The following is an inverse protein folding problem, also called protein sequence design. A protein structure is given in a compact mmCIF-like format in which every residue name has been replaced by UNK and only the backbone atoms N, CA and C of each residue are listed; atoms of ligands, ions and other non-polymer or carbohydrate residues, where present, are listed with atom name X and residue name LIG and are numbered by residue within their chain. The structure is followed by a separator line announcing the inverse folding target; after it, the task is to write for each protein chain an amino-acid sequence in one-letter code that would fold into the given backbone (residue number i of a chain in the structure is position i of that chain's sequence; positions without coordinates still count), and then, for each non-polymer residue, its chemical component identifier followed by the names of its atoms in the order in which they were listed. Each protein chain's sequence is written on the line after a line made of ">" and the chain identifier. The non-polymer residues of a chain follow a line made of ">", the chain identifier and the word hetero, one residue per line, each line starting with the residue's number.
data_IF_795172522164
#
_entry.id   IF_795172522164
#
_cell.length_a   1.000
_cell.length_b   1.000
_cell.length_c   1.000
_cell.angle_alpha   90.00
_cell.angle_beta   90.00
_cell.angle_gamma   90.00
#
_symmetry.space_group_name_H-M   'P 1'
#
loop_
_entity.id
_entity.type
_entity.pdbx_description
1 polymer ?
#
# COMPACT_ATOMS: atom_id res chain seq x y z
N UNK A 1 24.19 13.42 -31.77
CA UNK A 1 24.63 12.23 -31.22
C UNK A 1 23.11 11.40 -30.60
N UNK A 2 22.74 11.72 -29.25
CA UNK A 2 21.73 11.10 -28.64
C UNK A 2 20.15 12.19 -29.29
N UNK A 3 19.94 12.94 -29.39
CA UNK A 3 18.72 13.46 -30.12
C UNK A 3 18.24 13.32 -31.55
N UNK A 4 19.35 12.95 -32.42
CA UNK A 4 19.02 12.78 -33.65
C UNK A 4 19.38 11.80 -34.22
N UNK A 5 20.31 11.02 -33.44
CA UNK A 5 20.38 9.50 -34.16
C UNK A 5 19.76 8.97 -33.98
N UNK A 6 19.09 7.91 -34.91
CA UNK A 6 18.32 6.48 -34.35
C UNK A 6 18.70 5.38 -33.82
N UNK A 7 19.81 5.69 -33.60
CA UNK A 7 20.26 4.32 -33.07
C UNK A 7 21.90 4.88 -32.00
N UNK A 8 21.54 5.74 -31.14
CA UNK A 8 22.07 6.67 -29.98
C UNK A 8 23.08 5.12 -29.16
N UNK A 9 22.33 4.25 -28.91
CA UNK A 9 22.80 2.72 -27.97
C UNK A 9 23.95 2.24 -28.47
N UNK A 10 24.07 2.20 -29.83
CA UNK A 10 25.04 1.78 -30.70
C UNK A 10 26.73 2.64 -30.10
N UNK A 11 26.66 4.00 -29.69
CA UNK A 11 27.68 4.68 -29.33
C UNK A 11 27.70 4.65 -28.01
N UNK A 12 26.25 4.97 -27.19
CA UNK A 12 26.01 4.99 -25.57
C UNK A 12 25.25 4.01 -24.93
N UNK A 13 25.98 2.58 -24.99
CA UNK A 13 25.02 1.32 -24.85
C UNK A 13 24.02 1.94 -23.86
N UNK A 14 23.94 2.21 -22.42
CA UNK A 14 22.55 2.85 -21.71
C UNK A 14 21.95 3.93 -22.03
N UNK A 15 21.81 4.66 -23.26
CA UNK A 15 21.03 5.60 -24.21
C UNK A 15 19.42 4.60 -24.56
N UNK A 16 18.84 4.00 -23.32
CA UNK A 16 17.73 3.66 -23.26
C UNK A 16 16.71 3.89 -22.31
N UNK A 17 15.27 3.82 -22.80
CA UNK A 17 14.54 3.47 -21.41
C UNK A 17 13.69 2.27 -21.05
N UNK A 18 13.84 1.85 -19.88
CA UNK A 18 13.18 0.87 -19.77
C UNK A 18 11.85 0.95 -18.65
N UNK A 19 10.92 0.02 -19.52
CA UNK A 19 9.81 0.05 -18.36
C UNK A 19 9.35 -1.65 -18.10
N UNK A 20 9.02 -1.45 -16.77
CA UNK A 20 8.74 -2.85 -16.43
C UNK A 20 7.50 -2.66 -15.41
N UNK A 21 6.42 -3.40 -16.04
CA UNK A 21 5.40 -3.32 -15.31
C UNK A 21 5.09 -4.64 -14.57
N UNK A 22 4.82 -4.54 -13.50
CA UNK A 22 4.44 -5.94 -12.67
C UNK A 22 2.96 -5.61 -12.24
N UNK A 23 2.28 -7.33 -12.81
CA UNK A 23 1.20 -7.48 -12.63
C UNK A 23 0.54 -7.91 -10.98
N UNK A 24 1.58 -8.52 -10.25
CA UNK A 24 2.02 -8.86 -9.23
C UNK A 24 3.16 -8.61 -8.00
N UNK A 25 3.92 -9.14 -7.32
CA UNK A 25 5.17 -8.78 -6.71
C UNK A 25 6.16 -9.00 -7.66
N UNK A 26 6.79 -7.87 -7.78
CA UNK A 26 8.18 -7.45 -8.38
C UNK A 26 9.10 -9.23 -8.45
N UNK A 27 9.42 -9.68 -9.77
CA UNK A 27 10.00 -10.63 -10.34
C UNK A 27 9.30 -11.72 -11.16
N UNK A 28 8.13 -11.68 -10.50
CA UNK A 28 7.33 -13.26 -10.77
C UNK A 28 6.90 -13.09 -12.31
N UNK A 29 6.17 -11.96 -12.51
CA UNK A 29 5.15 -11.86 -13.91
C UNK A 29 4.81 -10.18 -13.90
N UNK A 30 6.10 -10.12 -14.43
CA UNK A 30 6.56 -8.42 -15.44
C UNK A 30 6.34 -8.94 -16.92
N UNK A 31 6.03 -7.79 -17.35
CA UNK A 31 6.18 -7.30 -18.52
C UNK A 31 7.21 -6.35 -18.69
N UNK A 32 8.02 -6.20 -20.41
CA UNK A 32 9.38 -5.51 -19.89
C UNK A 32 9.32 -4.66 -21.56
N UNK A 33 9.34 -3.50 -21.52
CA UNK A 33 9.40 -2.47 -22.65
C UNK A 33 10.15 -1.91 -22.68
N UNK A 34 11.50 -1.87 -24.00
CA UNK A 34 12.53 -1.03 -23.89
C UNK A 34 12.41 -0.02 -25.27
N UNK A 35 12.37 0.84 -24.89
CA UNK A 35 12.04 2.09 -25.74
C UNK A 35 13.99 2.46 -26.21
N UNK A 36 14.18 2.59 -27.67
CA UNK A 36 15.07 3.18 -27.83
C UNK A 36 14.79 3.84 -29.45
N UNK A 37 16.21 4.30 -30.02
CA UNK A 37 15.75 5.65 -30.65
C UNK A 37 16.92 6.61 -30.24
N UNK A 38 16.05 7.74 -31.22
CA UNK A 38 16.57 9.47 -30.58
C UNK A 38 16.26 9.50 -28.79
N UNK A 39 16.55 9.91 -27.65
CA UNK A 39 16.51 10.12 -26.65
C UNK A 39 15.08 11.25 -26.71
N UNK A 40 14.39 11.90 -27.96
CA UNK A 40 13.16 12.62 -27.93
C UNK A 40 12.15 11.58 -28.39
N UNK A 41 12.56 10.42 -29.54
CA UNK A 41 11.62 9.20 -29.53
C UNK A 41 11.51 8.47 -28.06
N UNK A 42 12.34 8.57 -27.48
CA UNK A 42 12.37 7.44 -26.56
C UNK A 42 11.51 7.89 -25.32
N UNK A 43 11.28 9.25 -24.98
CA UNK A 43 10.82 10.35 -23.61
C UNK A 43 8.72 10.30 -24.40
N UNK A 44 8.41 10.51 -25.64
CA UNK A 44 7.74 10.51 -26.42
C UNK A 44 6.77 9.27 -26.39
N UNK A 45 7.79 8.40 -26.46
CA UNK A 45 7.15 6.94 -26.85
C UNK A 45 6.89 5.73 -25.37
N UNK A 46 7.81 6.68 -24.66
CA UNK A 46 7.18 6.10 -23.12
C UNK A 46 6.19 6.77 -22.61
N UNK A 47 6.10 8.49 -22.77
CA UNK A 47 5.36 8.86 -21.73
C UNK A 47 3.53 8.22 -23.09
N UNK A 48 3.80 8.43 -24.01
CA UNK A 48 2.86 7.58 -24.78
C UNK A 48 2.26 6.28 -24.24
N UNK A 49 3.34 5.57 -23.82
CA UNK A 49 3.14 4.15 -23.50
C UNK A 49 2.30 3.98 -21.96
N UNK A 50 3.14 5.17 -21.01
CA UNK A 50 2.17 5.21 -19.82
C UNK A 50 0.95 5.93 -19.70
N UNK A 51 1.05 7.08 -20.59
CA UNK A 51 -0.42 7.20 -20.81
C UNK A 51 -1.70 6.63 -21.56
N UNK A 52 -1.18 5.39 -22.31
CA UNK A 52 -2.01 4.86 -23.11
C UNK A 52 -2.67 3.51 -22.03
N UNK A 53 -1.96 2.92 -21.06
CA UNK A 53 -1.42 1.79 -20.47
C UNK A 53 -2.01 1.46 -19.30
N UNK A 54 -0.96 2.69 -18.26
CA UNK A 54 -1.32 3.18 -17.36
C UNK A 54 -2.03 4.48 -16.61
N UNK A 55 -2.36 5.31 -17.22
CA UNK A 55 -2.62 6.89 -16.65
C UNK A 55 -4.24 6.32 -17.05
N UNK A 56 -5.00 6.66 -15.95
CA UNK A 56 -6.97 6.53 -15.84
C UNK A 56 -7.02 7.36 -15.54
N UNK A 57 -7.99 8.34 -16.16
CA UNK A 57 -9.39 9.13 -15.26
C UNK A 57 -10.17 8.27 -14.82
N UNK A 58 -10.49 8.89 -13.61
CA UNK A 58 -11.74 8.32 -12.39
C UNK A 58 -12.71 9.16 -12.29
N UNK A 59 -13.81 8.98 -12.00
CA UNK A 59 -14.72 9.67 -12.09
C UNK A 59 -15.39 9.53 -11.08
N UNK A 60 -14.97 10.25 -9.62
CA UNK A 60 -15.86 9.66 -8.51
C UNK A 60 -16.73 10.66 -8.24
N UNK A 61 -18.54 10.05 -8.05
CA UNK A 61 -19.42 10.80 -7.55
C UNK A 61 -19.36 10.97 -6.07
N UNK A 62 -19.33 12.36 -5.16
CA UNK A 62 -19.08 12.42 -4.03
C UNK A 62 -20.78 12.70 -3.66
N UNK A 63 -21.31 11.57 -2.71
CA UNK A 63 -22.54 12.21 -2.27
C UNK A 63 -22.21 13.28 -1.44
N UNK A 64 -23.33 14.32 -1.56
CA UNK A 64 -23.78 15.71 -1.22
C UNK A 64 -23.33 17.26 -2.11
N UNK A 65 -22.60 16.70 -3.24
CA UNK A 65 -22.48 17.75 -4.44
C UNK A 65 -22.99 16.95 -5.75
N UNK A 66 -23.52 17.90 -6.52
CA UNK A 66 -23.33 17.40 -7.57
C UNK A 66 -22.97 17.57 -9.01
N UNK A 67 -22.16 18.16 -9.06
CA UNK A 67 -20.67 18.06 -9.65
C UNK A 67 -20.01 16.59 -9.08
N UNK A 68 -19.06 15.40 -10.41
CA UNK A 68 -18.54 14.53 -10.19
C UNK A 68 -16.72 15.11 -9.54
N UNK A 69 -16.20 14.50 -8.51
CA UNK A 69 -14.74 15.12 -8.77
C UNK A 69 -14.10 14.12 -9.86
N UNK A 70 -13.43 14.58 -10.65
CA UNK A 70 -12.09 13.89 -11.39
C UNK A 70 -10.75 13.33 -11.14
N UNK A 71 -10.13 12.43 -11.02
CA UNK A 71 -8.80 12.46 -10.80
C UNK A 71 -8.34 11.63 -11.72
N UNK A 72 -6.84 11.49 -11.85
CA UNK A 72 -6.33 10.67 -12.44
C UNK A 72 -6.11 9.59 -11.65
N UNK A 73 -5.45 7.98 -11.48
CA UNK A 73 -4.43 7.41 -10.68
C UNK A 73 -3.27 7.97 -10.79
N UNK A 74 -2.44 8.31 -11.41
CA UNK A 74 -1.31 9.34 -11.73
C UNK A 74 -1.23 10.39 -12.81
N UNK A 75 -0.97 11.26 -11.87
CA UNK A 75 -1.10 12.96 -13.09
C UNK A 75 0.02 12.53 -14.33
N UNK A 76 -0.47 13.29 -15.51
CA UNK A 76 0.23 13.07 -16.62
C UNK A 76 1.83 13.92 -16.29
N UNK A 77 1.21 14.93 -15.91
CA UNK A 77 2.48 16.37 -15.93
C UNK A 77 3.57 16.06 -14.76
N UNK A 78 3.19 15.36 -13.51
CA UNK A 78 4.08 14.62 -12.47
C UNK A 78 5.07 13.73 -12.78
N UNK A 79 4.39 12.49 -13.94
CA UNK A 79 5.24 11.55 -14.81
C UNK A 79 5.98 12.16 -15.74
N UNK A 80 5.24 12.98 -16.56
CA UNK A 80 6.43 13.79 -17.67
C UNK A 80 7.47 14.19 -17.23
N UNK A 81 7.72 14.91 -15.85
CA UNK A 81 8.68 15.91 -15.62
C UNK A 81 9.51 14.68 -15.20
N UNK A 82 9.00 13.78 -13.98
CA UNK A 82 10.03 13.29 -13.49
C UNK A 82 10.65 12.33 -14.24
N UNK A 83 10.10 11.54 -15.27
CA UNK A 83 10.99 11.29 -16.20
C UNK A 83 11.79 12.02 -16.89
N UNK A 84 11.52 13.23 -17.60
CA UNK A 84 12.15 14.19 -18.47
C UNK A 84 13.32 14.98 -17.26
N UNK A 85 13.12 14.44 -16.47
CA UNK A 85 14.07 14.89 -14.95
C UNK A 85 15.09 13.53 -15.15
N UNK A 86 14.89 12.39 -15.41
CA UNK A 86 15.85 11.50 -15.32
C UNK A 86 16.96 11.20 -16.38
N UNK A 87 16.01 11.67 -17.10
CA UNK A 87 16.89 11.46 -18.74
C UNK A 87 17.51 12.79 -19.09
N UNK A 88 17.08 13.88 -18.21
CA UNK A 88 17.97 15.19 -18.31
C UNK A 88 19.84 15.08 -17.50
N UNK A 89 19.01 14.12 -16.32
CA UNK A 89 20.39 14.18 -15.19
C UNK A 89 21.49 13.06 -15.08
N UNK A 90 20.83 11.88 -16.04
CA UNK A 90 21.37 10.51 -15.97
C UNK A 90 22.74 11.03 -16.57
N UNK A 91 23.77 9.85 -16.51
CA UNK A 91 24.88 10.08 -16.90
C UNK A 91 24.74 9.34 -18.26
N UNK A 92 25.47 9.56 -19.48
CA UNK A 92 25.18 8.72 -20.69
C UNK A 92 26.55 8.32 -20.91
N UNK A 93 27.50 8.35 -19.93
CA UNK A 93 29.02 7.40 -20.12
C UNK A 93 28.78 6.21 -19.47
N UNK A 94 27.93 5.99 -18.53
CA UNK A 94 27.38 4.62 -18.04
C UNK A 94 26.43 3.48 -18.92
N UNK A 95 26.22 2.51 -18.30
CA UNK A 95 25.34 1.59 -19.49
C UNK A 95 23.93 1.19 -18.85
N UNK A 96 23.69 2.13 -17.92
CA UNK A 96 22.63 1.83 -17.10
C UNK A 96 21.87 2.58 -17.75
N UNK A 97 20.97 2.09 -18.05
CA UNK A 97 19.20 2.71 -18.85
C UNK A 97 18.94 4.07 -17.34
N UNK A 98 17.24 4.28 -18.27
CA UNK A 98 16.54 5.27 -17.41
C UNK A 98 15.32 4.03 -17.05
N UNK A 99 15.22 3.66 -15.53
CA UNK A 99 14.27 2.38 -15.48
C UNK A 99 13.26 3.05 -15.08
N UNK A 100 11.42 2.61 -15.35
CA UNK A 100 10.36 3.07 -15.10
C UNK A 100 9.67 1.26 -14.61
N UNK A 101 9.87 1.21 -13.31
CA UNK A 101 8.97 0.34 -12.50
C UNK A 101 7.71 0.87 -12.64
N UNK A 102 6.34 0.26 -13.14
CA UNK A 102 5.11 0.50 -12.56
C UNK A 102 5.06 -0.86 -11.47
N UNK A 103 4.69 -0.51 -10.32
CA UNK A 103 4.00 -1.91 -9.37
C UNK A 103 2.41 -1.52 -8.88
N UNK A 104 1.21 -1.90 -8.48
CA UNK A 104 0.19 -1.73 -8.31
C UNK A 104 -0.07 -0.65 -7.44
N UNK A 105 0.79 -0.19 -6.49
CA UNK A 105 0.29 1.55 -5.96
C UNK A 105 1.41 2.17 -6.13
N UNK A 106 2.53 2.32 -7.25
CA UNK A 106 3.60 3.11 -7.08
C UNK A 106 4.08 3.42 -8.37
N UNK A 107 4.43 4.31 -9.16
CA UNK A 107 5.45 3.94 -10.04
C UNK A 107 6.79 4.60 -9.65
N UNK A 108 7.76 4.04 -10.38
CA UNK A 108 9.33 4.59 -9.47
C UNK A 108 9.99 4.53 -10.97
N UNK A 109 10.92 6.27 -10.44
CA UNK A 109 11.63 6.16 -12.20
C UNK A 109 13.27 5.93 -11.19
N UNK A 110 14.07 6.23 -12.34
CA UNK A 110 15.74 5.33 -11.47
C UNK A 110 16.40 5.89 -12.61
N UNK A 111 17.20 6.72 -12.05
CA UNK A 111 18.41 7.19 -13.10
C UNK A 111 20.05 6.75 -12.00
N UNK A 112 20.79 6.84 -13.35
CA UNK A 112 22.14 6.89 -12.39
C UNK A 112 23.18 8.17 -13.05
N UNK A 113 23.96 8.56 -12.25
CA UNK A 113 24.17 8.56 -11.11
C UNK A 113 23.17 9.22 -10.39
N UNK A 114 23.55 9.30 -8.94
CA UNK A 114 22.17 10.40 -8.32
C UNK A 114 22.22 11.94 -8.28
N UNK A 115 21.76 12.47 -7.38
CA UNK A 115 21.76 14.20 -7.75
C UNK A 115 23.10 15.08 -7.49
N UNK A 116 23.68 16.11 -8.15
CA UNK A 116 24.88 16.75 -7.90
C UNK A 116 24.95 17.72 -7.02
N UNK A 117 25.63 16.95 -6.32
CA UNK A 117 26.31 18.24 -5.14
C UNK A 117 26.17 19.40 -5.36
N UNK A 118 25.33 20.12 -4.39
CA UNK A 118 25.25 19.98 -3.05
C UNK A 118 24.17 19.66 -2.65
N UNK A 119 23.12 19.03 -3.85
CA UNK A 119 22.01 18.32 -3.25
C UNK A 119 22.39 16.97 -2.82
N UNK A 120 22.10 16.45 -1.42
CA UNK A 120 22.48 15.55 -0.55
C UNK A 120 20.85 14.87 -0.29
N UNK A 121 20.92 13.37 0.28
CA UNK A 121 19.34 12.85 0.93
C UNK A 121 18.27 13.71 1.44
N UNK A 122 19.60 14.79 2.69
CA UNK A 122 19.09 15.25 3.31
C UNK A 122 17.90 16.68 2.92
N UNK A 123 18.40 17.19 1.74
CA UNK A 123 17.60 18.09 1.34
C UNK A 123 16.99 17.60 0.01
N UNK A 124 16.72 16.33 -0.42
CA UNK A 124 15.70 15.42 -0.92
C UNK A 124 14.23 15.57 -0.23
N UNK A 125 14.38 15.37 1.29
CA UNK A 125 13.17 15.50 2.32
C UNK A 125 13.02 16.32 2.25
N UNK A 126 13.06 17.32 1.73
CA UNK A 126 12.44 19.02 2.20
C UNK A 126 12.01 19.60 0.45
N UNK A 127 10.66 19.93 0.59
CA UNK A 127 10.16 20.41 -0.51
C UNK A 127 10.67 20.87 -1.75
N UNK A 128 11.59 22.22 -0.92
CA UNK A 128 12.29 23.14 -1.60
C UNK A 128 13.82 22.68 -1.85
N UNK A 129 14.17 22.11 -2.71
CA UNK A 129 15.51 21.79 -2.84
C UNK A 129 16.31 22.89 -3.56
N UNK A 130 17.14 24.16 -3.05
CA UNK A 130 17.50 25.65 -3.94
C UNK A 130 18.89 25.00 -4.87
N UNK A 131 19.35 24.22 -4.46
CA UNK A 131 20.75 24.07 -5.58
C UNK A 131 20.61 23.40 -6.50
N UNK A 132 20.48 23.43 -7.97
CA UNK A 132 20.26 22.46 -9.05
C UNK A 132 20.85 22.41 -10.23
N UNK A 133 22.47 21.90 -10.12
CA UNK A 133 23.05 21.92 -11.48
C UNK A 133 22.58 20.67 -12.25
N UNK A 134 22.23 21.16 -13.69
CA UNK A 134 21.99 19.53 -14.66
C UNK A 134 23.06 19.26 -15.40
N UNK A 135 23.12 17.81 -15.68
CA UNK A 135 23.98 17.48 -15.28
C UNK A 135 24.64 17.47 -16.90
N UNK A 136 23.59 17.35 -17.90
CA UNK A 136 23.32 17.39 -19.25
C UNK A 136 23.31 18.52 -19.94
N UNK A 137 23.72 20.26 -19.47
CA UNK A 137 22.89 21.33 -20.07
C UNK A 137 22.85 21.51 -21.25
N UNK A 138 23.56 20.69 -22.61
CA UNK A 138 22.93 21.05 -23.62
C UNK A 138 22.02 20.17 -24.20
N UNK A 139 21.58 19.16 -23.59
CA UNK A 139 20.12 17.91 -23.82
C UNK A 139 19.28 18.89 -23.37
N UNK A 140 19.44 19.87 -22.22
CA UNK A 140 18.45 20.61 -21.10
C UNK A 140 18.10 21.43 -21.98
N UNK A 141 18.81 22.21 -23.10
CA UNK A 141 18.53 23.18 -23.57
C UNK A 141 17.56 22.68 -25.20
N UNK A 142 17.92 21.66 -25.67
CA UNK A 142 16.93 21.21 -26.47
C UNK A 142 15.86 20.71 -26.10
N UNK A 143 15.76 20.01 -24.93
CA UNK A 143 14.65 19.83 -24.61
C UNK A 143 13.99 20.97 -24.08
N UNK A 144 14.30 22.11 -24.04
CA UNK A 144 13.32 23.02 -23.69
C UNK A 144 13.06 23.83 -25.30
N UNK A 145 13.60 23.69 -25.91
CA UNK A 145 13.03 24.28 -27.24
C UNK A 145 11.96 23.34 -27.71
N UNK A 146 12.16 21.78 -28.13
CA UNK A 146 11.08 21.11 -27.74
C UNK A 146 10.09 21.44 -27.15
N UNK A 147 9.75 22.16 -25.65
CA UNK A 147 8.70 22.09 -25.05
C UNK A 147 8.19 21.14 -24.28
N UNK A 148 9.13 19.79 -23.99
CA UNK A 148 9.13 19.02 -23.23
C UNK A 148 9.97 19.18 -21.93
N UNK A 149 10.19 20.03 -21.17
CA UNK A 149 11.10 20.95 -19.84
C UNK A 149 10.71 22.13 -20.11
N UNK A 150 10.84 23.14 -18.96
CA UNK A 150 10.93 24.71 -18.95
C UNK A 150 12.62 24.93 -18.44
N UNK A 151 12.92 23.68 -18.09
CA UNK A 151 14.19 23.98 -17.63
C UNK A 151 14.79 25.01 -16.78
N UNK A 152 14.09 25.18 -16.15
CA UNK A 152 14.81 26.61 -14.95
C UNK A 152 14.67 26.21 -13.92
N UNK A 153 14.61 24.93 -13.19
CA UNK A 153 14.41 23.98 -11.64
C UNK A 153 12.79 24.14 -11.41
N UNK A 154 11.61 24.12 -12.18
CA UNK A 154 10.79 24.17 -12.08
C UNK A 154 10.18 22.55 -12.19
N UNK A 155 10.96 21.90 -12.27
CA UNK A 155 10.37 20.68 -12.38
C UNK A 155 10.10 19.67 -10.94
N UNK A 156 10.89 19.80 -9.96
CA UNK A 156 10.54 19.15 -8.62
C UNK A 156 9.05 19.94 -8.18
N UNK A 157 9.35 21.29 -8.67
CA UNK A 157 8.04 22.39 -7.76
C UNK A 157 6.35 21.44 -8.85
N UNK A 158 6.97 21.42 -10.16
CA UNK A 158 5.66 20.80 -10.80
C UNK A 158 5.47 19.59 -10.47
N UNK A 159 6.29 18.79 -9.98
CA UNK A 159 5.72 17.63 -9.08
C UNK A 159 4.43 17.51 -8.31
N UNK A 160 4.73 18.23 -7.55
CA UNK A 160 4.40 18.34 -6.43
C UNK A 160 3.19 19.06 -6.30
N UNK A 161 3.40 20.59 -7.56
CA UNK A 161 1.96 20.88 -7.48
C UNK A 161 1.11 20.32 -8.32
N UNK A 162 1.02 19.35 -9.50
CA UNK A 162 0.65 18.35 -9.91
C UNK A 162 -0.04 17.32 -9.52
N UNK A 163 0.82 16.93 -8.33
CA UNK A 163 0.26 15.77 -6.96
C UNK A 163 -0.88 16.48 -6.14
N UNK A 164 -0.68 17.41 -6.18
CA UNK A 164 -1.76 17.83 -4.95
C UNK A 164 -2.43 18.65 -6.04
N UNK A 165 -2.69 19.24 -7.09
CA UNK A 165 -4.03 19.73 -7.75
C UNK A 165 -4.48 18.45 -8.29
N UNK A 166 -4.55 16.93 -8.29
CA UNK A 166 -4.88 16.02 -8.71
C UNK A 166 -5.45 15.11 -7.09
N UNK A 167 -5.21 15.79 -5.50
CA UNK A 167 -5.25 15.11 -4.71
C UNK A 167 -4.48 14.10 -4.11
N UNK A 168 -3.49 13.50 -5.11
CA UNK A 168 -2.45 12.14 -4.71
C UNK A 168 -1.57 12.96 -3.95
N UNK A 169 -1.18 11.62 -3.37
CA UNK A 169 0.18 11.75 -2.33
C UNK A 169 1.58 12.69 -2.76
N UNK A 170 2.18 13.41 -1.93
CA UNK A 170 3.55 13.86 -2.75
C UNK A 170 4.08 13.01 -2.83
N UNK A 171 4.98 13.11 -4.01
CA UNK A 171 6.12 12.78 -4.20
C UNK A 171 7.50 11.98 -3.26
N UNK A 172 7.93 11.06 -3.38
CA UNK A 172 9.32 10.93 -2.70
C UNK A 172 10.67 10.66 -3.44
N UNK A 173 11.28 11.60 -3.34
CA UNK A 173 12.60 11.39 -3.52
C UNK A 173 14.19 10.90 -2.62
N UNK A 174 14.77 9.79 -3.85
CA UNK A 174 15.59 9.07 -2.81
C UNK A 174 16.52 8.88 -3.68
N UNK A 175 17.98 8.98 -2.63
CA UNK A 175 19.26 8.53 -3.21
C UNK A 175 20.19 7.99 -1.74
N UNK A 176 21.58 7.26 -2.07
CA UNK A 176 22.29 7.07 -1.36
C UNK A 176 23.09 7.99 -0.64
N UNK A 177 24.11 7.74 0.31
CA UNK A 177 24.84 8.74 0.89
C UNK A 177 26.08 8.53 -0.34
N UNK A 178 26.47 8.16 -1.23
CA UNK A 178 27.46 8.10 -2.01
C UNK A 178 26.97 8.93 -3.28
N UNK A 179 25.53 8.96 -3.44
CA UNK A 179 24.93 9.91 -4.04
C UNK A 179 24.82 9.25 -5.52
N UNK A 180 24.70 7.52 -5.83
CA UNK A 180 25.19 6.44 -6.69
C UNK A 180 23.76 6.52 -7.52
N UNK A 181 22.19 7.18 -7.07
CA UNK A 181 21.16 6.84 -8.17
C UNK A 181 20.24 7.85 -7.52
N UNK A 182 19.64 8.52 -8.22
CA UNK A 182 18.84 9.35 -8.11
C UNK A 182 16.64 8.42 -8.56
N UNK A 183 16.19 8.02 -7.03
CA UNK A 183 15.17 7.28 -7.24
C UNK A 183 13.82 8.72 -7.24
N UNK A 184 12.83 8.69 -8.29
CA UNK A 184 11.86 9.38 -8.23
C UNK A 184 10.69 8.10 -8.02
N UNK A 185 9.37 8.25 -6.71
CA UNK A 185 8.30 7.49 -6.26
C UNK A 185 7.35 8.22 -6.44
N UNK A 186 5.96 8.31 -7.21
CA UNK A 186 5.01 8.87 -7.48
C UNK A 186 3.95 7.55 -6.99
N UNK A 187 2.89 8.11 -6.23
CA UNK A 187 2.17 7.32 -5.68
C UNK A 187 0.92 6.89 -6.10
N UNK A 188 0.48 6.45 -6.03
CA UNK A 188 -1.10 6.41 -6.85
C UNK A 188 -1.96 6.55 -5.90
N UNK A 189 -3.36 7.93 -6.52
CA UNK A 189 -3.98 8.34 -6.30
C UNK A 189 -4.97 7.42 -5.33
N UNK A 190 -5.20 8.04 -4.12
CA UNK A 190 -5.51 7.06 -2.65
C UNK A 190 -7.13 6.62 -3.37
N UNK A 191 -8.04 6.98 -3.90
CA UNK A 191 -9.31 6.58 -4.25
C UNK A 191 -9.20 5.75 -5.64
N UNK A 192 -8.25 5.70 -6.06
CA UNK A 192 -8.17 4.68 -7.35
C UNK A 192 -7.73 3.39 -6.88
N UNK A 193 -6.31 3.25 -5.65
CA UNK A 193 -6.25 2.63 -4.97
C UNK A 193 -7.70 1.54 -4.36
N UNK A 194 -8.33 2.29 -4.25
CA UNK A 194 -9.71 1.84 -3.20
C UNK A 194 -10.83 0.78 -4.18
N UNK A 195 -10.69 1.45 -6.02
CA UNK A 195 -11.21 0.22 -6.55
C UNK A 195 -10.60 -0.67 -6.91
N UNK A 196 -9.30 -0.66 -6.68
CA UNK A 196 -8.56 -2.31 -6.45
C UNK A 196 -8.94 -2.99 -5.42
N UNK A 197 -9.09 -2.20 -4.24
CA UNK A 197 -9.55 -3.18 -3.20
C UNK A 197 -11.22 -3.49 -3.50
N UNK A 198 -12.15 -3.01 -4.23
CA UNK A 198 -13.32 -3.15 -4.26
C UNK A 198 -13.46 -4.96 -5.09
N UNK A 199 -12.54 -5.17 -5.82
CA UNK A 199 -11.96 -6.51 -6.10
C UNK A 199 -11.42 -7.25 -4.91
N UNK A 200 -11.09 -7.01 -4.00
CA UNK A 200 -10.79 -7.76 -2.73
C UNK A 200 -12.05 -8.19 -1.74
N UNK A 201 -12.79 -7.28 -1.66
CA UNK A 201 -14.26 -7.48 -1.38
C UNK A 201 -15.10 -8.94 -1.30
N UNK A 202 -14.90 -8.54 -3.20
CA UNK A 202 -15.70 -10.00 -3.89
C UNK A 202 -14.97 -11.13 -3.46
N UNK A 203 -13.65 -11.57 -3.35
CA UNK A 203 -13.04 -12.52 -2.78
C UNK A 203 -12.70 -13.22 -1.15
N UNK A 204 -13.10 -12.03 -0.30
CA UNK A 204 -13.73 -12.20 1.07
C UNK A 204 -15.16 -12.78 1.06
N UNK A 205 -15.73 -12.52 0.30
CA UNK A 205 -17.41 -12.87 0.63
C UNK A 205 -17.14 -14.44 -0.32
N UNK A 206 -16.24 -14.74 -1.02
CA UNK A 206 -16.06 -16.25 -1.57
C UNK A 206 -15.48 -17.31 -0.14
N UNK A 207 -14.64 -16.35 0.82
CA UNK A 207 -14.02 -17.39 1.97
C UNK A 207 -15.36 -18.32 2.00
N UNK A 208 -15.03 -19.27 2.23
CA UNK A 208 -16.05 -20.45 2.77
C UNK A 208 -15.44 -21.38 4.07
N UNK A 209 -14.13 -21.49 3.87
CA UNK A 209 -13.06 -22.61 4.55
C UNK A 209 -11.93 -22.05 5.27
N UNK A 210 -11.51 -22.57 6.29
CA UNK A 210 -9.98 -22.45 6.81
C UNK A 210 -8.59 -22.09 5.86
N UNK A 211 -8.90 -23.13 4.83
CA UNK A 211 -7.76 -23.37 3.74
C UNK A 211 -7.97 -21.59 2.96
N UNK A 212 -9.15 -21.53 2.59
CA UNK A 212 -9.36 -20.11 1.50
C UNK A 212 -8.73 -19.06 2.71
N UNK A 213 -9.03 -19.27 3.81
CA UNK A 213 -8.46 -18.22 4.67
C UNK A 213 -7.19 -18.03 4.22
N UNK A 214 -6.28 -19.26 4.87
CA UNK A 214 -4.74 -19.24 4.83
C UNK A 214 -4.15 -18.80 3.55
N UNK A 215 -5.14 -19.75 2.11
CA UNK A 215 -4.57 -18.97 0.73
C UNK A 215 -4.25 -17.33 0.99
N UNK A 216 -5.75 -16.75 1.16
CA UNK A 216 -5.53 -15.16 1.71
C UNK A 216 -4.94 -14.80 1.96
N UNK A 217 -4.70 -15.43 3.70
CA UNK A 217 -3.26 -14.60 4.18
C UNK A 217 -2.28 -14.60 3.32
N UNK A 218 -1.78 -16.07 3.01
CA UNK A 218 -0.49 -16.09 2.74
C UNK A 218 -0.62 -15.47 0.90
N UNK A 219 -1.88 -15.22 0.28
CA UNK A 219 -1.87 -13.84 -0.68
C UNK A 219 -1.43 -12.74 -0.46
N UNK A 220 -2.00 -12.40 1.16
CA UNK A 220 -1.28 -10.93 1.23
C UNK A 220 0.02 -10.61 1.44
N UNK A 221 0.82 -11.73 2.55
CA UNK A 221 2.19 -11.91 2.73
C UNK A 221 2.87 -12.46 1.54
N UNK A 222 2.39 -12.95 0.73
CA UNK A 222 3.67 -12.98 -0.66
C UNK A 222 3.01 -11.37 -1.45
N UNK A 223 2.18 -10.80 -1.08
CA UNK A 223 2.62 -9.21 -1.95
C UNK A 223 3.58 -8.45 -0.87
N UNK A 224 3.96 -8.87 -0.27
CA UNK A 224 5.21 -8.11 0.76
C UNK A 224 6.36 -9.30 0.33
N UNK A 225 6.97 -8.66 -0.53
CA UNK A 225 8.30 -9.44 -0.95
C UNK A 225 9.30 -9.29 0.16
N UNK A 226 10.40 -10.21 0.07
CA UNK A 226 11.37 -10.55 0.73
C UNK A 226 12.41 -9.32 1.06
N UNK A 227 12.32 -8.86 -0.57
CA UNK A 227 13.02 -7.26 -0.09
C UNK A 227 12.09 -6.09 0.43
N UNK A 228 10.79 -6.12 0.33
CA UNK A 228 9.83 -5.55 1.20
C UNK A 228 9.96 -5.72 2.70
N UNK A 229 10.56 -7.07 2.83
CA UNK A 229 10.98 -7.24 4.16
C UNK A 229 12.24 -6.74 5.05
N UNK A 230 13.24 -6.54 4.24
CA UNK A 230 14.37 -6.01 3.88
C UNK A 230 14.39 -4.64 4.52
N UNK A 231 13.74 -3.69 3.36
CA UNK A 231 12.83 -2.15 2.98
C UNK A 231 12.59 -2.00 4.57
N UNK A 232 11.14 -3.30 5.17
CA UNK A 232 10.34 -2.92 5.94
C UNK A 232 11.28 -2.83 7.60
N UNK A 233 12.03 -3.83 7.61
CA UNK A 233 13.24 -3.86 8.72
C UNK A 233 14.13 -2.79 8.98
N UNK A 234 14.87 -2.31 7.80
CA UNK A 234 15.33 -0.92 7.22
C UNK A 234 14.69 0.27 8.24
N UNK A 235 13.22 0.55 7.32
CA UNK A 235 12.40 1.57 7.69
C UNK A 235 12.08 1.42 9.44
N UNK A 236 11.88 0.39 9.77
CA UNK A 236 11.79 0.01 11.40
C UNK A 236 13.07 0.48 12.31
N UNK A 237 13.99 -0.14 11.85
CA UNK A 237 15.42 0.70 12.15
C UNK A 237 15.52 2.11 12.02
N UNK A 238 14.94 2.78 10.91
CA UNK A 238 15.06 3.95 10.59
C UNK A 238 13.80 5.26 10.89
N UNK A 239 12.54 4.59 11.22
CA UNK A 239 12.05 4.79 12.03
C UNK A 239 10.89 5.75 11.40
N UNK A 240 10.76 4.74 10.31
CA UNK A 240 9.72 5.48 8.75
C UNK A 240 8.66 5.26 9.32
N UNK A 241 7.34 6.14 9.52
CA UNK A 241 6.45 5.77 10.18
C UNK A 241 5.14 5.17 9.07
N UNK A 242 5.53 5.69 7.67
CA UNK A 242 4.96 5.43 6.27
C UNK A 242 4.70 3.72 5.94
N UNK A 243 5.59 2.96 6.02
CA UNK A 243 5.47 1.85 5.78
C UNK A 243 4.69 0.85 6.74
N UNK A 244 5.09 1.42 8.28
CA UNK A 244 4.52 0.82 9.23
C UNK A 244 3.21 0.78 8.98
N UNK A 245 2.51 2.27 8.78
CA UNK A 245 1.30 2.65 8.07
C UNK A 245 0.67 1.73 7.20
N UNK A 246 1.24 1.56 5.75
CA UNK A 246 0.87 0.99 4.78
C UNK A 246 0.23 -0.77 5.25
N UNK A 247 1.17 -1.20 5.70
CA UNK A 247 0.83 -3.05 6.36
C UNK A 247 -0.16 -2.87 7.41
N UNK A 248 -0.03 -2.02 8.37
CA UNK A 248 -0.89 -1.97 9.47
C UNK A 248 -1.83 -1.68 9.40
N UNK A 249 -1.90 -1.14 8.43
CA UNK A 249 -3.91 -0.18 7.96
C UNK A 249 -4.30 -1.48 6.78
N UNK A 250 -3.68 -2.06 6.14
CA UNK A 250 -4.18 -2.98 5.14
C UNK A 250 -4.14 -4.02 6.03
N UNK A 251 -3.70 -4.72 7.51
CA UNK A 251 -3.80 -5.87 8.31
C UNK A 251 -5.13 -5.40 9.25
N UNK A 252 -5.03 -4.37 9.47
CA UNK A 252 -5.91 -3.68 10.36
C UNK A 252 -7.37 -3.65 9.47
N UNK A 253 -7.56 -3.42 8.78
CA UNK A 253 -8.44 -3.37 7.33
C UNK A 253 -9.28 -4.63 7.55
N UNK A 254 -8.47 -5.43 7.01
CA UNK A 254 -9.13 -7.24 6.86
C UNK A 254 -8.68 -7.90 8.07
N UNK A 255 -8.32 -8.06 9.05
CA UNK A 255 -7.86 -8.78 10.37
C UNK A 255 -8.86 -9.16 10.95
N UNK A 256 -10.20 -8.08 11.03
CA UNK A 256 -11.17 -8.26 11.76
C UNK A 256 -12.47 -9.11 11.32
N UNK A 257 -12.51 -9.00 9.87
CA UNK A 257 -13.46 -9.84 8.60
C UNK A 257 -13.13 -11.18 9.08
N UNK A 258 -11.29 -11.36 8.78
CA UNK A 258 -10.89 -12.35 8.67
C UNK A 258 -11.35 -13.58 10.19
N UNK A 259 -11.07 -12.90 11.05
CA UNK A 259 -10.97 -13.12 12.64
C UNK A 259 -12.60 -13.56 12.49
N UNK A 260 -13.56 -12.72 12.00
CA UNK A 260 -15.07 -12.93 12.52
C UNK A 260 -15.25 -14.03 11.44
N UNK A 261 -14.45 -14.48 10.58
CA UNK A 261 -14.92 -15.83 9.65
C UNK A 261 -14.08 -16.98 10.20
N UNK A 262 -13.39 -17.08 11.37
CA UNK A 262 -12.48 -18.08 11.80
C UNK A 262 -13.59 -18.96 13.35
N UNK A 263 -13.66 -19.71 13.11
CA UNK A 263 -14.67 -20.89 14.65
C UNK A 263 -13.61 -19.80 15.42
N UNK A 264 -14.38 -19.43 16.96
CA UNK A 264 -14.07 -19.19 17.67
C UNK A 264 -13.08 -20.26 18.97
N UNK A 265 -13.42 -21.14 18.40
CA UNK A 265 -12.67 -22.47 19.36
C UNK A 265 -10.89 -22.69 18.59
N UNK A 266 -11.28 -22.01 17.34
CA UNK A 266 -9.59 -21.91 16.74
C UNK A 266 -8.71 -20.99 17.29
N UNK A 267 -9.55 -19.76 17.49
CA UNK A 267 -8.58 -18.42 17.75
C UNK A 267 -8.75 -18.86 19.17
N UNK A 268 -9.59 -19.11 20.04
CA UNK A 268 -9.13 -19.53 21.69
C UNK A 268 -7.48 -20.27 21.57
N UNK A 269 -7.27 -21.49 20.62
CA UNK A 269 -6.24 -22.08 20.83
C UNK A 269 -5.30 -21.56 20.41
N UNK A 270 -5.35 -20.39 19.19
CA UNK A 270 -4.14 -20.06 18.94
C UNK A 270 -3.56 -18.86 19.47
N UNK A 271 -4.69 -18.22 20.18
CA UNK A 271 -4.47 -17.32 21.99
C UNK A 271 -3.59 -17.58 22.55
N UNK A 272 -4.41 -19.24 23.06
CA UNK A 272 -3.97 -20.05 23.75
C UNK A 272 -2.06 -20.14 23.87
N UNK A 273 -1.16 -20.75 22.47
CA UNK A 273 -0.86 -21.36 22.08
C UNK A 273 0.36 -19.82 21.68
N UNK A 274 0.00 -18.90 21.74
CA UNK A 274 1.03 -17.66 21.68
C UNK A 274 2.77 -18.25 22.79
N UNK A 275 2.61 -18.77 23.22
CA UNK A 275 3.72 -19.59 23.90
C UNK A 275 3.58 -21.21 23.67
N UNK A 276 4.71 -21.97 23.89
CA UNK A 276 4.23 -23.28 23.55
C UNK A 276 3.18 -23.68 24.75
N UNK A 277 2.75 -24.82 24.45
CA UNK A 277 1.32 -25.25 24.93
C UNK A 277 1.72 -27.04 24.77
N UNK A 278 0.98 -27.48 25.96
CA UNK A 278 1.27 -28.80 25.55
C UNK A 278 -0.46 -29.23 25.27
N UNK A 279 -1.10 -30.40 24.76
CA UNK A 279 -2.29 -30.82 24.25
C UNK A 279 -2.97 -30.61 25.77
N UNK A 280 -2.86 -31.31 26.58
CA UNK A 280 -3.98 -31.04 27.75
C UNK A 280 -4.02 -29.76 27.78
N UNK A 281 -3.11 -28.34 28.51
CA UNK A 281 -3.29 -27.05 28.91
C UNK A 281 -4.05 -26.29 27.49
N UNK A 282 -3.98 -26.59 25.77
CA UNK A 282 -4.93 -26.68 25.27
C UNK A 282 -6.76 -26.86 25.75
N UNK A 283 -6.30 -27.98 26.12
CA UNK A 283 -7.95 -28.63 25.71
C UNK A 283 -8.44 -28.17 27.09
N UNK A 284 -7.75 -27.93 28.35
CA UNK A 284 -8.60 -27.15 29.48
C UNK A 284 -8.77 -25.69 29.41
N UNK A 285 -7.74 -25.41 28.61
CA UNK A 285 -8.61 -23.84 27.99
C UNK A 285 -9.80 -23.82 26.57
N UNK A 286 -9.67 -24.71 26.22
CA UNK A 286 -10.85 -24.21 25.19
C UNK A 286 -12.12 -25.15 25.86
N UNK A 287 -11.63 -26.06 27.16
CA UNK A 287 -13.25 -26.10 28.04
C UNK A 287 -13.72 -27.63 27.52
N UNK A 288 -12.66 -28.42 26.45
CA UNK A 288 -13.35 -29.32 25.91
C UNK A 288 -12.69 -30.60 26.50
N UNK A 289 -12.96 -32.07 26.07
CA UNK A 289 -12.07 -33.00 26.70
C UNK A 289 -11.29 -33.28 25.65
N UNK A 290 -10.40 -33.93 26.06
CA UNK A 290 -9.12 -34.32 25.61
C UNK A 290 -9.14 -35.88 25.03
N UNK A 291 -9.44 -36.13 23.89
CA UNK A 291 -9.66 -37.35 22.99
C UNK A 291 -9.45 -36.74 21.43
N UNK A 292 -8.61 -37.99 21.27
CA UNK A 292 -8.45 -38.08 19.24
C UNK A 292 -9.20 -37.60 18.62
N UNK A 293 -10.75 -37.62 18.79
CA UNK A 293 -11.85 -36.80 17.94
C UNK A 293 -11.44 -35.25 17.97
N UNK A 294 -11.49 -34.94 19.15
CA UNK A 294 -11.34 -33.41 19.45
C UNK A 294 -10.09 -32.79 19.06
N UNK A 295 -8.82 -33.56 18.74
CA UNK A 295 -7.94 -33.51 18.37
C UNK A 295 -7.90 -33.16 16.76
N UNK A 296 -8.71 -34.05 16.24
CA UNK A 296 -8.97 -33.99 15.14
C UNK A 296 -9.85 -33.15 14.25
N UNK A 297 -10.62 -32.41 15.63
CA UNK A 297 -11.68 -31.36 14.73
C UNK A 297 -10.94 -29.96 15.27
N UNK A 298 -10.17 -29.75 15.99
CA UNK A 298 -9.90 -28.45 16.64
C UNK A 298 -8.49 -28.41 17.05
N UNK A 299 -7.47 -29.24 16.57
CA UNK A 299 -6.36 -28.81 16.61
C UNK A 299 -5.55 -29.46 15.50
N UNK A 300 -5.77 -29.78 14.59
CA UNK A 300 -5.51 -30.81 13.26
C UNK A 300 -5.56 -29.48 12.21
N UNK A 301 -6.95 -29.16 12.05
CA UNK A 301 -6.48 -28.43 11.15
C UNK A 301 -5.82 -27.07 10.67
N UNK A 302 -5.73 -27.07 12.13
CA UNK A 302 -4.54 -25.12 12.10
C UNK A 302 -2.95 -25.81 12.47
N UNK A 303 -2.82 -27.16 12.40
CA UNK A 303 -1.45 -27.68 12.02
C UNK A 303 -1.74 -27.92 10.26
N UNK A 304 -2.37 -28.59 10.25
CA UNK A 304 -2.58 -29.30 8.48
C UNK A 304 -2.31 -27.54 7.24
N UNK A 305 -2.77 -26.55 8.13
CA UNK A 305 -2.55 -25.65 7.33
C UNK A 305 -1.09 -24.07 7.97
N UNK A 306 -0.51 -24.86 8.62
CA UNK A 306 0.31 -24.41 9.48
C UNK A 306 0.69 -22.70 10.28
N UNK A 307 -0.65 -22.64 11.20
CA UNK A 307 -1.05 -21.83 11.99
C UNK A 307 -0.60 -22.14 13.04
N UNK A 308 -0.40 -23.66 13.45
CA UNK A 308 0.34 -23.75 14.49
C UNK A 308 0.94 -25.36 14.28
N UNK A 309 2.21 -24.67 15.22
CA UNK A 309 3.31 -25.41 15.08
C UNK A 309 4.04 -26.32 16.40
N UNK A 310 4.43 -28.04 15.99
CA UNK A 310 4.72 -28.32 17.07
C UNK A 310 5.95 -28.11 17.12
N UNK A 311 7.11 -28.60 18.89
CA UNK A 311 7.78 -27.83 19.16
C UNK A 311 8.90 -28.90 18.67
N UNK A 312 8.36 -30.28 18.49
CA UNK A 312 9.20 -31.19 18.17
C UNK A 312 8.46 -32.23 16.95
N UNK A 313 8.90 -31.92 16.14
CA UNK A 313 8.22 -31.88 14.85
C UNK A 313 8.81 -33.40 14.12
N UNK A 314 9.88 -34.08 14.59
CA UNK A 314 10.19 -35.16 14.49
C UNK A 314 9.74 -36.19 15.43
N UNK A 315 9.27 -36.08 16.23
CA UNK A 315 8.37 -36.75 17.21
C UNK A 315 7.05 -36.43 17.43
N UNK A 316 5.95 -36.33 16.81
CA UNK A 316 4.95 -35.90 16.82
C UNK A 316 3.96 -36.47 17.82
N UNK A 317 4.35 -37.87 18.57
CA UNK A 317 3.39 -38.32 19.26
C UNK A 317 4.27 -38.48 20.68
N UNK A 318 5.90 -37.54 20.54
CA UNK A 318 6.17 -37.25 21.87
C UNK A 318 4.90 -36.76 23.19
N UNK A 319 5.42 -37.78 24.24
CA UNK A 319 4.66 -37.16 25.36
C UNK A 319 4.89 -35.83 26.01
N UNK A 320 5.97 -35.39 25.58
CA UNK A 320 6.29 -33.82 25.55
C UNK A 320 6.10 -32.79 24.91
N UNK A 321 5.22 -33.54 23.58
CA UNK A 321 4.61 -32.64 22.33
C UNK A 321 4.04 -31.07 22.79
N UNK A 322 4.96 -29.99 22.77
CA UNK A 322 4.05 -28.73 22.88
C UNK A 322 3.38 -27.99 21.71
N UNK A 323 2.60 -27.05 21.42
CA UNK A 323 1.99 -26.62 20.26
C UNK A 323 2.31 -25.03 20.52
N UNK A 324 3.01 -24.43 19.06
CA UNK A 324 3.19 -23.30 19.29
C UNK A 324 2.52 -22.34 17.85
N UNK A 325 2.01 -21.11 18.15
CA UNK A 325 1.45 -20.49 16.79
C UNK A 325 2.76 -20.02 15.85
N UNK A 326 2.24 -20.15 14.88
CA UNK A 326 2.98 -19.54 13.50
C UNK A 326 2.77 -17.87 12.94
N UNK A 327 4.29 -17.10 12.98
CA UNK A 327 4.22 -16.14 12.74
C UNK A 327 3.08 -15.69 11.40
N UNK A 328 2.34 -16.20 10.68
CA UNK A 328 1.32 -15.53 9.94
C UNK A 328 -0.12 -15.61 10.56
N UNK A 329 -0.02 -16.79 11.69
CA UNK A 329 -1.17 -16.81 12.67
C UNK A 329 -1.12 -15.62 13.90
N UNK A 330 -0.09 -15.07 14.60
CA UNK A 330 0.34 -14.56 15.44
C UNK A 330 -0.32 -13.15 14.93
N UNK A 331 0.28 -12.51 14.02
CA UNK A 331 -0.54 -11.24 13.72
C UNK A 331 -1.83 -11.16 13.24
N UNK A 332 -2.56 -12.30 13.17
CA UNK A 332 -4.11 -12.45 13.13
C UNK A 332 -4.68 -12.19 14.61
N UNK A 333 -4.16 -13.19 15.59
CA UNK A 333 -4.62 -12.97 17.15
C UNK A 333 -3.65 -12.06 18.05
N UNK A 334 -3.04 -11.10 17.34
CA UNK A 334 -2.01 -9.50 18.07
C UNK A 334 -2.88 -8.78 17.33
N UNK A 335 -3.71 -8.87 16.54
CA UNK A 335 -4.73 -7.60 15.57
C UNK A 335 -4.97 -7.30 17.10
N UNK A 336 -5.26 -5.86 17.61
CA UNK A 336 -5.97 -5.26 18.34
C UNK A 336 -7.48 -5.31 18.17
N UNK A 337 -8.11 -5.58 19.08
CA UNK A 337 -9.72 -5.51 18.85
C UNK A 337 -10.20 -4.39 19.59
N UNK A 338 -10.65 -3.58 18.30
CA UNK A 338 -10.59 -2.29 18.37
C UNK A 338 -11.98 -2.01 19.13
N UNK A 339 -11.35 -1.96 20.53
CA UNK A 339 -12.62 -1.83 21.29
C UNK A 339 -12.78 -0.40 21.52
N UNK A 340 -13.45 0.61 20.40
CA UNK A 340 -13.72 2.09 20.37
C UNK A 340 -14.77 2.24 21.37
N UNK A 341 -14.45 2.96 22.76
CA UNK A 341 -15.17 3.35 24.43
C UNK A 341 -16.28 3.80 23.13
N UNK A 342 -17.77 3.11 22.95
CA UNK A 342 -19.03 4.02 22.66
C UNK A 342 -19.49 4.49 23.94
N UNK A 343 -19.79 6.07 23.38
CA UNK A 343 -20.83 6.63 24.14
C UNK A 343 -22.21 6.39 23.88
N UNK A 344 -23.11 6.42 25.06
CA UNK A 344 -24.78 5.94 24.48
C UNK A 344 -25.10 7.74 23.58
N UNK A 345 -26.06 7.28 23.08
CA UNK A 345 -26.70 8.62 22.35
C UNK A 345 -28.04 8.24 22.29
N UNK A 346 -29.22 9.73 22.80
CA UNK A 346 -30.64 9.35 22.82
C UNK A 346 -30.80 9.62 20.90
N UNK A 347 -30.96 8.83 20.41
CA UNK A 347 -31.87 8.35 18.95
C UNK A 347 -32.40 7.12 18.49
N UNK A 348 -33.36 7.71 17.32
CA UNK A 348 -34.50 6.97 17.01
C UNK A 348 -33.77 5.88 16.35
N UNK A 349 -32.84 5.30 16.00
CA UNK A 349 -31.73 4.19 15.65
C UNK A 349 -30.92 3.98 16.02
N UNK A 350 -29.74 4.82 16.72
CA UNK A 350 -28.32 4.79 17.13
C UNK A 350 -28.55 4.65 18.74
N UNK A 351 -27.84 3.07 19.02
CA UNK A 351 -27.86 2.75 20.11
C UNK A 351 -26.34 3.33 20.84
N UNK A 352 -24.97 3.58 20.11
CA UNK A 352 -24.48 4.03 20.85
C UNK A 352 -23.40 4.70 19.92
N UNK A 353 -22.18 5.74 20.06
CA UNK A 353 -21.00 6.09 18.90
C UNK A 353 -19.98 5.63 19.76
N UNK A 354 -18.70 5.63 19.29
CA UNK A 354 -17.06 5.57 19.54
C UNK A 354 -16.63 6.04 18.44
N UNK A 355 -15.41 6.89 19.30
CA UNK A 355 -14.40 7.11 17.59
C UNK A 355 -13.30 7.61 18.54
N UNK A 356 -12.03 6.83 17.22
CA UNK A 356 -10.49 6.61 17.85
C UNK A 356 -10.48 7.58 16.78
N UNK A 357 -9.37 8.62 17.23
CA UNK A 357 -8.63 9.75 16.48
C UNK A 357 -7.43 9.42 16.05
N UNK A 358 -6.76 8.50 16.36
CA UNK A 358 -5.36 8.15 15.78
C UNK A 358 -5.22 7.58 14.92
N UNK A 359 -6.91 6.43 14.53
CA UNK A 359 -7.03 5.57 13.53
C UNK A 359 -8.21 5.94 12.37
N UNK A 360 -8.65 7.53 12.55
CA UNK A 360 -9.78 8.17 12.11
C UNK A 360 -11.05 7.08 12.25
N UNK A 361 -11.41 6.26 12.60
CA UNK A 361 -12.70 5.27 12.64
C UNK A 361 -13.59 5.55 13.91
N UNK A 362 -14.97 5.62 13.34
CA UNK A 362 -15.71 5.82 13.78
C UNK A 362 -16.96 4.55 13.93
N UNK A 363 -17.44 4.18 15.13
CA UNK A 363 -17.73 3.20 15.77
C UNK A 363 -19.49 3.43 15.67
N UNK A 364 -20.40 2.85 15.20
CA UNK A 364 -21.99 2.86 15.75
C UNK A 364 -22.90 1.48 15.93
N UNK A 365 -23.17 1.59 17.17
CA UNK A 365 -23.97 0.75 17.38
C UNK A 365 -25.30 1.38 17.40
N UNK A 366 -26.10 0.27 16.48
CA UNK A 366 -27.89 0.62 16.61
C UNK A 366 -28.73 -0.38 17.43
N UNK A 367 -29.75 0.58 18.06
CA UNK A 367 -30.56 -0.25 18.72
C UNK A 367 -31.07 -1.34 18.48
N UNK A 368 -30.87 -2.24 17.10
CA UNK A 368 -31.17 -3.38 16.98
C UNK A 368 -30.07 -4.39 16.75
N UNK A 369 -29.22 -4.31 17.92
CA UNK A 369 -27.38 -4.65 17.87
C UNK A 369 -26.62 -4.54 17.12
N UNK A 370 -27.01 -4.28 16.02
CA UNK A 370 -25.85 -4.25 15.10
C UNK A 370 -25.13 -2.97 14.36
N UNK A 371 -23.43 -3.52 15.28
CA UNK A 371 -22.38 -2.21 14.64
C UNK A 371 -21.57 -2.34 13.77
N UNK A 372 -21.35 -0.61 13.84
CA UNK A 372 -21.28 -0.33 11.97
C UNK A 372 -19.63 0.38 12.45
N UNK A 373 -18.43 0.19 11.81
CA UNK A 373 -17.18 0.61 11.57
C UNK A 373 -17.31 1.65 10.75
N UNK A 374 -17.43 2.89 10.77
CA UNK A 374 -17.11 3.87 9.86
C UNK A 374 -15.06 4.24 9.58
N UNK A 375 -15.05 3.89 8.47
CA UNK A 375 -13.21 4.28 8.18
C UNK A 375 -13.13 5.44 7.38
N UNK A 376 -11.96 6.43 8.04
CA UNK A 376 -11.13 7.51 7.12
C UNK A 376 -12.23 8.46 7.81
N UNK A 377 -12.36 8.44 8.71
CA UNK A 377 -14.19 9.48 9.53
C UNK A 377 -13.22 10.09 10.12
N UNK A 378 -13.13 11.84 9.56
CA UNK A 378 -12.47 12.65 10.01
C UNK A 378 -12.86 13.46 11.41
N UNK A 379 -12.01 13.74 12.28
CA UNK A 379 -12.52 14.15 13.81
C UNK A 379 -13.69 15.25 13.75
N UNK A 380 -13.50 16.08 12.98
CA UNK A 380 -15.03 17.30 12.99
C UNK A 380 -16.05 16.34 12.53
N UNK A 381 -16.36 14.98 11.86
CA UNK A 381 -18.01 14.50 11.52
C UNK A 381 -18.18 13.75 12.30
N UNK A 382 -17.27 13.24 13.65
CA UNK A 382 -17.55 12.25 14.76
C UNK A 382 -18.01 13.48 16.03
N UNK A 383 -17.51 14.81 15.95
CA UNK A 383 -17.78 16.27 16.54
C UNK A 383 -19.07 16.44 16.26
N UNK A 384 -19.61 16.50 14.93
CA UNK A 384 -20.70 17.04 14.27
C UNK A 384 -21.75 16.12 14.36
N UNK A 385 -21.42 14.58 14.33
CA UNK A 385 -22.61 13.53 14.41
C UNK A 385 -22.93 13.74 16.01
N UNK A 386 -21.97 13.89 16.96
CA UNK A 386 -22.20 14.03 18.53
C UNK A 386 -23.58 15.02 19.19
N UNK A 387 -23.08 16.40 18.53
CA UNK A 387 -23.60 17.53 18.25
C UNK A 387 -24.75 17.97 17.40
N UNK A 388 -25.00 16.50 16.74
CA UNK A 388 -26.79 17.00 15.75
C UNK A 388 -27.85 16.73 16.96
N UNK A 389 -28.76 17.90 16.19
CA UNK A 389 -29.63 17.68 16.64
C UNK A 389 -30.92 16.44 16.84
N UNK A 390 -30.30 15.36 15.93
CA UNK A 390 -30.63 14.12 15.37
C UNK A 390 -29.67 13.67 14.74
N UNK A 391 -28.75 12.36 15.82
CA UNK A 391 -27.81 11.29 15.08
C UNK A 391 -28.57 10.52 14.10
N UNK A 392 -29.07 10.15 14.48
CA UNK A 392 -30.02 9.21 13.04
C UNK A 392 -29.68 9.89 11.85
N UNK A 393 -30.55 10.92 12.03
CA UNK A 393 -30.48 11.81 10.43
C UNK A 393 -29.63 12.19 9.94
N UNK A 394 -28.28 12.70 10.90
CA UNK A 394 -27.29 12.86 10.45
C UNK A 394 -26.04 11.98 9.89
N UNK A 395 -26.36 10.71 10.62
CA UNK A 395 -25.63 9.35 10.15
C UNK A 395 -26.28 9.09 8.86
N UNK A 396 -27.40 9.14 8.30
CA UNK A 396 -27.98 8.82 7.29
C UNK A 396 -27.75 9.44 6.33
N UNK A 397 -27.32 10.92 6.44
CA UNK A 397 -26.80 12.19 5.45
C UNK A 397 -25.63 12.16 4.91
N UNK A 398 -24.72 12.36 6.31
CA UNK A 398 -23.79 12.54 6.27
C UNK A 398 -22.34 11.58 6.58
N UNK A 399 -22.94 10.03 6.91
CA UNK A 399 -21.91 9.26 7.18
C UNK A 399 -22.68 8.07 6.52
N UNK A 400 -23.92 7.74 6.40
CA UNK A 400 -24.18 6.14 6.19
C UNK A 400 -23.55 5.50 4.64
N UNK A 401 -23.44 6.51 4.15
CA UNK A 401 -23.61 6.12 2.36
C UNK A 401 -21.86 7.23 2.18
N UNK A 402 -21.27 7.96 2.90
CA UNK A 402 -20.21 8.95 2.40
C UNK A 402 -18.75 8.24 2.71
N UNK A 403 -18.95 7.69 3.96
CA UNK A 403 -17.95 6.71 4.62
C UNK A 403 -17.86 5.17 4.29
N UNK A 404 -16.58 4.54 4.18
CA UNK A 404 -16.86 2.91 3.98
C UNK A 404 -17.15 2.57 4.86
N UNK A 405 -17.79 1.52 5.40
CA UNK A 405 -18.24 1.15 6.93
C UNK A 405 -17.75 -0.54 6.85
N UNK A 406 -17.58 -1.13 7.65
CA UNK A 406 -17.66 -2.42 7.79
C UNK A 406 -19.12 -2.92 8.83
N UNK A 407 -19.88 -3.96 9.21
CA UNK A 407 -20.71 -4.18 10.04
C UNK A 407 -19.90 -5.24 11.10
N UNK A 408 -19.99 -5.20 12.19
CA UNK A 408 -19.09 -6.33 12.96
C UNK A 408 -19.90 -7.20 13.02
#
# INVERSE_FOLDING_TARGET
>A
MLLFNERPDKFFAGAKIEVVTHQGKIGKDYSEKVFTGSIVKQLRDTLSYIDTNIIREQVSKISQQAEAIRYFNYPYQAIEEALVNAVYHRSYERDNPVEVQILPDRIEILNFPGPMPPVDKNMLKKERVVAREYRNRKLGGFLKELKLTEGRGTGLPIIYNSLDENGSPPPVFETDDELSYFLSIIKIHPLALQLNAMGDEDEIQNISSLKDIDSYLRSLDDQITTEDKGIIVNALENNEDYLRSTVELRWERFGTHIKNKIDDTYLKVLLHCISPKSREEIFEHIEIYNNSRNFRNYIKPIIDIGWLQLTIPEKPTSKNQEYIIADIAKRLVESKKLETKRTPVSSASIASVGYDPEKQILEIEFLHGAIYQYFDVPKEVYEELMSANSHASYFMYSIKNNYSYLKQ
#
